data_IF_772477852846
#
_entry.id   IF_772477852846
#
_cell.length_a   1.000
_cell.length_b   1.000
_cell.length_c   1.000
_cell.angle_alpha   90.00
_cell.angle_beta   90.00
_cell.angle_gamma   90.00
#
_symmetry.space_group_name_H-M   'P 1'
#
loop_
_entity.id
_entity.type
_entity.pdbx_description
1 polymer ?
#
# COMPACT_ATOMS: atom_id res chain seq x y z
N UNK A 1 59.22 -41.13 36.05
CA UNK A 1 58.49 -39.97 35.38
C UNK A 1 57.83 -40.33 34.12
N UNK A 2 56.69 -40.14 33.88
CA UNK A 2 55.66 -40.93 33.02
C UNK A 2 55.42 -39.45 32.21
N UNK A 3 55.87 -38.72 30.60
CA UNK A 3 54.73 -38.08 30.39
C UNK A 3 54.34 -38.35 29.48
N UNK A 4 53.01 -37.87 29.49
CA UNK A 4 52.16 -37.85 29.08
C UNK A 4 52.44 -36.83 27.97
N UNK A 5 51.38 -37.74 26.98
CA UNK A 5 51.30 -37.23 25.53
C UNK A 5 49.75 -36.56 25.37
N UNK A 6 50.04 -34.89 24.56
CA UNK A 6 48.89 -34.74 24.34
C UNK A 6 48.06 -35.23 23.41
N UNK A 7 46.68 -35.21 23.84
CA UNK A 7 45.35 -35.60 23.02
C UNK A 7 45.45 -34.76 21.42
N UNK A 8 45.28 -35.96 20.27
CA UNK A 8 44.95 -35.06 19.72
C UNK A 8 44.45 -34.30 19.38
N UNK A 9 44.22 -32.74 18.47
CA UNK A 9 43.47 -31.50 18.38
C UNK A 9 42.29 -32.66 17.96
N UNK A 10 40.95 -32.28 17.93
CA UNK A 10 40.00 -32.57 16.87
C UNK A 10 39.50 -31.65 16.09
N UNK A 11 40.33 -32.31 14.81
CA UNK A 11 40.48 -31.68 13.74
C UNK A 11 37.85 -31.94 13.62
N UNK A 12 37.97 -30.32 13.62
CA UNK A 12 36.55 -30.14 13.51
C UNK A 12 35.91 -30.85 12.36
N UNK A 13 35.34 -31.95 11.97
CA UNK A 13 34.93 -32.52 10.92
C UNK A 13 33.30 -31.78 10.52
N UNK A 14 33.79 -30.42 10.31
CA UNK A 14 32.43 -30.02 9.68
C UNK A 14 32.44 -30.53 8.10
N UNK A 15 30.84 -31.56 8.05
CA UNK A 15 30.55 -32.45 6.57
C UNK A 15 30.95 -31.36 5.51
N UNK A 16 31.68 -32.00 4.71
CA UNK A 16 31.95 -31.22 3.55
C UNK A 16 31.20 -30.88 2.78
N UNK A 17 29.60 -30.65 2.51
CA UNK A 17 28.40 -30.14 2.08
C UNK A 17 28.16 -28.99 2.93
N UNK A 18 28.52 -28.61 3.80
CA UNK A 18 28.13 -27.49 4.44
C UNK A 18 30.08 -26.39 3.97
N UNK A 19 30.79 -27.06 4.02
CA UNK A 19 32.29 -26.35 3.61
C UNK A 19 32.24 -26.11 1.68
N UNK A 20 31.62 -26.87 1.04
CA UNK A 20 31.50 -26.75 -0.29
C UNK A 20 29.90 -25.97 -0.59
N UNK A 21 28.95 -25.14 0.08
CA UNK A 21 27.97 -24.94 0.41
C UNK A 21 28.66 -23.25 0.93
N UNK A 22 29.63 -22.90 1.67
CA UNK A 22 30.11 -21.93 2.46
C UNK A 22 30.70 -21.18 0.76
N UNK A 23 31.77 -22.22 0.69
CA UNK A 23 32.78 -21.88 -0.51
C UNK A 23 32.05 -21.15 -1.91
N UNK A 24 31.13 -21.92 -2.26
CA UNK A 24 29.97 -21.27 -3.32
C UNK A 24 29.29 -20.21 -2.87
N UNK A 25 28.82 -20.19 -1.59
CA UNK A 25 28.34 -18.74 -1.41
C UNK A 25 29.49 -17.88 -1.64
N UNK A 26 30.63 -17.62 -0.94
CA UNK A 26 31.63 -17.05 -1.10
C UNK A 26 31.98 -16.36 -2.32
N UNK A 27 32.22 -17.50 -3.36
CA UNK A 27 32.21 -17.27 -4.78
C UNK A 27 31.29 -16.52 -5.19
N UNK A 28 29.63 -16.84 -5.07
CA UNK A 28 29.11 -16.54 -5.63
C UNK A 28 28.93 -14.76 -4.97
N UNK A 29 28.81 -14.50 -3.69
CA UNK A 29 29.27 -13.28 -3.59
C UNK A 29 30.12 -12.19 -3.95
N UNK A 30 31.11 -13.00 -4.19
CA UNK A 30 32.28 -12.31 -5.17
C UNK A 30 31.97 -11.90 -6.41
N UNK A 31 30.82 -12.88 -6.80
CA UNK A 31 30.70 -12.64 -8.44
C UNK A 31 29.77 -11.70 -8.19
N UNK A 32 28.85 -11.62 -7.34
CA UNK A 32 27.73 -10.82 -7.55
C UNK A 32 27.97 -9.41 -6.77
N UNK A 33 28.65 -9.45 -6.49
CA UNK A 33 29.14 -7.70 -5.95
C UNK A 33 30.07 -7.60 -7.01
N UNK A 34 30.74 -7.77 -7.87
CA UNK A 34 31.22 -7.19 -8.82
C UNK A 34 30.38 -7.12 -10.33
N UNK A 35 29.30 -8.07 -10.08
CA UNK A 35 28.18 -7.77 -11.28
C UNK A 35 27.15 -6.13 -10.13
N UNK A 36 27.17 -6.18 -9.11
CA UNK A 36 26.21 -4.80 -8.68
C UNK A 36 27.16 -4.23 -8.87
N UNK A 37 28.36 -3.87 -8.90
CA UNK A 37 29.19 -2.64 -9.05
C UNK A 37 29.40 -2.13 -10.61
N UNK A 38 29.60 -3.10 -11.90
CA UNK A 38 29.16 -2.38 -13.11
C UNK A 38 27.91 -2.19 -13.50
N UNK A 39 26.89 -2.23 -13.10
CA UNK A 39 26.01 -2.33 -13.04
C UNK A 39 24.82 -1.53 -12.53
N UNK A 40 25.53 -0.20 -12.16
CA UNK A 40 24.35 0.86 -11.07
C UNK A 40 23.06 0.74 -11.94
N UNK A 41 22.53 0.95 -13.13
CA UNK A 41 21.26 1.35 -14.03
C UNK A 41 20.37 -0.18 -13.73
N UNK A 42 20.93 -1.10 -14.01
CA UNK A 42 20.41 -2.51 -13.93
C UNK A 42 19.68 -2.80 -12.53
N UNK A 43 19.98 -2.42 -11.69
CA UNK A 43 19.70 -2.48 -10.39
C UNK A 43 18.63 -1.54 -9.67
N UNK A 44 18.71 -0.32 -10.77
CA UNK A 44 17.41 0.92 -10.41
C UNK A 44 16.77 0.10 -11.23
N UNK A 45 16.50 -0.81 -12.56
CA UNK A 45 15.33 -1.18 -13.23
C UNK A 45 14.77 -2.20 -12.73
N UNK A 46 15.61 -2.97 -12.26
CA UNK A 46 14.95 -4.08 -11.79
C UNK A 46 13.82 -3.71 -10.17
N UNK A 47 14.33 -2.55 -9.89
CA UNK A 47 13.88 -2.24 -8.79
C UNK A 47 12.67 -2.09 -9.07
N UNK A 48 12.25 -0.93 -9.88
CA UNK A 48 11.47 0.23 -11.00
C UNK A 48 10.36 -1.08 -11.10
N UNK A 49 11.00 -2.48 -12.13
CA UNK A 49 10.11 -3.31 -12.40
C UNK A 49 9.46 -3.83 -11.39
N UNK A 50 9.93 -4.38 -10.07
CA UNK A 50 9.05 -4.85 -8.81
C UNK A 50 8.15 -3.81 -8.77
N UNK A 51 8.36 -2.64 -8.22
CA UNK A 51 7.44 -1.85 -7.83
C UNK A 51 6.15 -1.29 -8.82
N UNK A 52 6.43 -1.06 -9.83
CA UNK A 52 5.54 -1.57 -11.48
C UNK A 52 4.65 -2.71 -11.12
N UNK A 53 5.61 -4.11 -11.13
CA UNK A 53 4.56 -5.10 -11.35
C UNK A 53 3.92 -5.38 -10.17
N UNK A 54 4.43 -4.61 -8.60
CA UNK A 54 3.79 -5.56 -7.30
C UNK A 54 2.40 -4.11 -7.75
N UNK A 55 2.43 -2.95 -7.87
CA UNK A 55 1.42 -1.75 -7.98
C UNK A 55 0.26 -2.26 -8.95
N UNK A 56 0.77 -2.60 -10.47
CA UNK A 56 -0.24 -2.65 -11.24
C UNK A 56 -1.14 -3.60 -10.95
N UNK A 57 -0.81 -4.84 -10.13
CA UNK A 57 -1.99 -5.62 -9.63
C UNK A 57 -3.33 -5.25 -9.11
N UNK A 58 -2.76 -4.35 -7.91
CA UNK A 58 -4.28 -3.25 -7.08
C UNK A 58 -4.28 -1.98 -8.20
N UNK A 59 -3.66 -1.89 -8.55
CA UNK A 59 -3.73 -0.64 -9.68
C UNK A 59 -5.32 -1.12 -11.38
N UNK A 60 -5.13 -2.44 -11.29
CA UNK A 60 -6.13 -3.15 -12.48
C UNK A 60 -7.30 -3.44 -11.56
N UNK A 61 -7.06 -3.32 -10.66
CA UNK A 61 -8.24 -4.22 -9.58
C UNK A 61 -8.98 -3.07 -9.52
N UNK A 62 -8.26 -1.78 -9.26
CA UNK A 62 -9.37 -0.93 -8.89
C UNK A 62 -9.59 -0.28 -9.94
N UNK A 63 -9.22 -0.21 -10.84
CA UNK A 63 -9.76 0.09 -12.36
C UNK A 63 -10.55 -0.53 -12.80
N UNK A 64 -10.42 -2.25 -12.70
CA UNK A 64 -11.73 -2.63 -12.96
C UNK A 64 -13.10 -2.72 -11.95
N UNK A 65 -12.93 -2.26 -10.44
CA UNK A 65 -14.09 -2.00 -9.92
C UNK A 65 -14.85 -0.72 -9.88
N UNK A 66 -14.27 0.18 -10.20
CA UNK A 66 -14.39 1.45 -9.92
C UNK A 66 -15.03 1.94 -11.74
N UNK A 67 -13.78 1.93 -12.80
CA UNK A 67 -13.76 2.48 -14.12
C UNK A 67 -14.25 1.87 -15.49
N UNK A 68 -13.97 0.43 -15.02
CA UNK A 68 -14.28 -0.39 -15.91
C UNK A 68 -15.69 -0.54 -16.58
N UNK A 69 -16.13 0.24 -17.14
CA UNK A 69 -17.52 -0.02 -18.03
C UNK A 69 -17.86 -1.41 -18.71
N UNK A 70 -18.81 -2.07 -17.89
CA UNK A 70 -18.82 -3.67 -18.46
C UNK A 70 -20.03 -3.81 -18.67
N UNK A 71 -20.73 -2.79 -19.44
CA UNK A 71 -22.30 -2.56 -19.78
C UNK A 71 -23.64 -2.33 -19.13
N UNK A 72 -24.49 -2.40 -19.63
CA UNK A 72 -25.70 -2.28 -18.75
C UNK A 72 -26.28 -3.02 -17.74
N UNK A 73 -25.65 -4.55 -17.87
CA UNK A 73 -25.88 -5.61 -17.00
C UNK A 73 -25.61 -5.64 -15.36
N UNK A 74 -26.26 -6.33 -14.60
CA UNK A 74 -25.67 -6.12 -13.32
C UNK A 74 -24.42 -7.09 -12.91
N UNK A 75 -23.29 -6.36 -13.09
CA UNK A 75 -21.90 -6.59 -12.84
C UNK A 75 -21.55 -7.18 -11.40
N UNK A 76 -20.57 -7.99 -11.40
CA UNK A 76 -19.83 -8.43 -9.97
C UNK A 76 -19.56 -7.41 -9.04
N UNK A 77 -19.77 -6.44 -9.64
CA UNK A 77 -18.81 -5.06 -8.84
C UNK A 77 -19.77 -3.88 -8.79
N UNK A 78 -21.00 -4.17 -9.37
CA UNK A 78 -22.15 -3.27 -8.44
C UNK A 78 -22.39 -3.55 -7.53
N UNK A 79 -22.50 -4.39 -6.43
CA UNK A 79 -22.34 -4.28 -4.56
C UNK A 79 -21.66 -3.37 -4.30
N UNK A 80 -20.49 -3.59 -4.64
CA UNK A 80 -18.86 -2.88 -4.60
C UNK A 80 -19.15 -1.44 -4.90
N UNK A 81 -19.62 -0.37 -5.98
CA UNK A 81 -20.21 0.47 -6.33
C UNK A 81 -21.07 0.98 -5.39
N UNK A 82 -21.99 0.65 -5.01
CA UNK A 82 -23.01 0.79 -4.26
C UNK A 82 -22.56 1.05 -3.13
N UNK A 83 -21.70 0.36 -2.50
CA UNK A 83 -21.09 0.31 -0.89
C UNK A 83 -20.11 1.80 -1.02
N UNK A 84 -19.12 1.61 -1.96
CA UNK A 84 -17.99 3.25 -2.37
C UNK A 84 -19.36 4.33 -2.41
N UNK A 85 -20.11 4.27 -3.00
CA UNK A 85 -21.73 5.59 -2.89
C UNK A 85 -22.03 5.67 -1.86
N UNK A 86 -22.19 4.66 -1.07
CA UNK A 86 -22.57 5.22 0.70
C UNK A 86 -21.36 5.77 1.37
N UNK A 87 -20.31 4.95 1.02
CA UNK A 87 -19.45 5.54 1.74
C UNK A 87 -18.54 7.30 1.29
N UNK A 88 -18.60 7.42 0.36
CA UNK A 88 -18.57 8.80 -0.56
C UNK A 88 -19.77 9.86 0.30
N UNK A 89 -21.07 9.02 0.00
CA UNK A 89 -21.83 9.76 0.67
C UNK A 89 -21.83 10.34 2.36
N UNK A 90 -22.13 9.38 2.88
CA UNK A 90 -21.28 9.04 4.77
C UNK A 90 -20.49 10.25 4.82
N UNK A 91 -19.35 10.68 4.23
CA UNK A 91 -17.92 11.12 4.08
C UNK A 91 -18.08 12.65 3.99
N UNK A 92 -18.93 12.84 2.85
CA UNK A 92 -19.23 14.30 2.04
C UNK A 92 -20.88 14.89 3.06
N UNK A 93 -20.98 14.05 3.76
CA UNK A 93 -22.64 14.46 4.50
C UNK A 93 -22.20 14.48 6.09
N UNK A 94 -22.61 15.16 6.54
CA UNK A 94 -22.63 15.36 8.09
C UNK A 94 -22.89 14.51 9.03
N UNK A 95 -21.85 13.94 9.71
CA UNK A 95 -22.41 12.95 10.56
C UNK A 95 -23.48 12.89 11.78
N UNK A 96 -23.95 11.63 11.89
CA UNK A 96 -25.25 11.69 12.58
C UNK A 96 -25.49 12.85 13.78
N UNK A 97 -24.18 13.19 14.85
CA UNK A 97 -24.09 13.69 15.50
C UNK A 97 -24.04 15.34 15.34
N UNK A 98 -23.48 15.74 13.76
CA UNK A 98 -23.36 17.08 13.73
C UNK A 98 -24.74 17.28 12.92
N UNK A 99 -25.48 15.87 12.51
CA UNK A 99 -26.76 16.37 11.81
C UNK A 99 -27.93 17.14 12.96
N UNK A 100 -27.60 15.97 14.25
CA UNK A 100 -28.40 16.48 15.56
C UNK A 100 -27.76 17.77 15.68
N UNK A 101 -26.70 17.94 16.05
CA UNK A 101 -26.23 19.52 16.25
C UNK A 101 -26.83 20.63 15.87
N UNK A 102 -26.90 20.19 13.90
CA UNK A 102 -27.03 20.98 13.33
C UNK A 102 -28.82 21.27 13.07
N UNK A 103 -29.56 19.96 13.76
CA UNK A 103 -31.18 20.25 13.71
C UNK A 103 -31.43 21.09 15.47
N UNK A 104 -30.83 21.03 16.55
CA UNK A 104 -30.69 21.81 17.40
C UNK A 104 -30.40 23.53 17.08
N UNK A 105 -29.80 23.58 16.15
CA UNK A 105 -29.79 25.51 15.60
C UNK A 105 -31.31 25.50 14.75
N UNK A 106 -32.15 26.02 15.79
CA UNK A 106 -33.55 26.81 15.30
C UNK A 106 -33.30 27.46 14.45
N UNK A 107 -33.33 27.61 12.83
CA UNK A 107 -33.48 28.07 11.51
C UNK A 107 -34.06 29.43 12.14
N UNK A 108 -32.98 30.54 12.54
CA UNK A 108 -33.90 31.88 12.42
C UNK A 108 -34.18 32.22 11.52
N UNK A 109 -35.73 32.41 11.19
CA UNK A 109 -36.73 32.76 10.04
C UNK A 109 -35.66 34.44 10.13
N UNK A 110 -34.92 34.32 8.86
CA UNK A 110 -34.17 36.01 8.35
C UNK A 110 -35.88 36.48 7.81
N UNK A 111 -36.03 37.31 9.32
CA UNK A 111 -37.26 38.00 9.30
C UNK A 111 -37.10 39.33 7.41
N UNK A 112 -38.47 39.03 6.70
CA UNK A 112 -37.70 40.29 5.43
C UNK A 112 -37.67 41.59 6.48
N UNK A 113 -36.81 42.09 6.09
CA UNK A 113 -36.51 43.30 6.82
C UNK A 113 -37.69 44.27 5.92
N UNK A 114 -38.89 44.56 6.64
CA UNK A 114 -39.80 45.74 6.27
C UNK A 114 -39.81 46.79 6.07
N UNK A 115 -38.53 47.10 4.88
CA UNK A 115 -38.46 48.24 4.38
C UNK A 115 -39.90 49.33 4.54
N UNK A 116 -39.60 50.44 5.16
CA UNK A 116 -40.63 50.95 5.83
C UNK A 116 -40.86 52.15 4.21
N UNK A 117 -42.23 52.08 4.17
CA UNK A 117 -43.33 52.73 3.10
C UNK A 117 -42.16 54.26 3.31
N UNK A 118 -42.12 54.57 2.00
CA UNK A 118 -43.16 56.03 1.31
C UNK A 118 -43.98 55.95 0.15
N UNK A 119 -44.73 56.59 0.86
CA UNK A 119 -46.18 57.66 -0.52
C UNK A 119 -45.61 58.72 -0.77
N UNK A 120 -45.56 59.00 -1.76
CA UNK A 120 -45.51 60.35 -3.10
C UNK A 120 -45.23 60.33 -4.44
N UNK A 121 -45.72 60.49 -5.17
CA UNK A 121 -47.14 61.54 -5.52
C UNK A 121 -46.86 61.99 -6.73
#
# INVERSE_FOLDING_TARGET
MSAARPPPAYRTSVPPTLIASAERQEVFRRRTARLAEERPFIGRIQRLSTIVSTASVPAIVVYAVFFADFGEEEHCFSPARRWLDQKRDAFWTLSPSEREASASRPTQPVQPSSGSATPSA
#
